data_IF_690404924331
#
_entry.id   IF_690404924331
#
_cell.length_a   1.000
_cell.length_b   1.000
_cell.length_c   1.000
_cell.angle_alpha   90.00
_cell.angle_beta   90.00
_cell.angle_gamma   90.00
#
_symmetry.space_group_name_H-M   'P 1'
#
loop_
_entity.id
_entity.type
_entity.pdbx_description
1 polymer ?
#
# COMPACT_ATOMS: atom_id res chain seq x y z
N UNK A 1 -10.46 55.74 7.42
CA UNK A 1 -10.89 54.99 5.94
C UNK A 1 -10.20 53.41 6.01
N UNK A 2 -11.23 52.44 6.11
CA UNK A 2 -10.46 51.46 6.43
C UNK A 2 -10.34 50.72 4.83
N UNK A 3 -9.42 50.73 4.00
CA UNK A 3 -8.89 50.08 3.15
C UNK A 3 -8.95 48.66 2.80
N UNK A 4 -10.06 47.82 1.94
CA UNK A 4 -9.48 46.36 1.49
C UNK A 4 -8.31 45.93 0.54
N UNK A 5 -7.67 45.43 1.47
CA UNK A 5 -6.51 45.41 -0.17
C UNK A 5 -6.81 44.52 -0.45
N UNK A 6 -6.78 44.41 -2.26
CA UNK A 6 -7.44 44.24 -3.59
C UNK A 6 -6.40 42.87 -3.82
N UNK A 7 -5.16 43.01 -3.25
CA UNK A 7 -3.88 41.97 -3.56
C UNK A 7 -3.27 41.58 -2.39
N UNK A 8 -3.39 40.21 -1.99
CA UNK A 8 -2.06 39.81 -1.09
C UNK A 8 -1.44 38.51 -1.74
N UNK A 9 -0.56 38.26 -1.70
CA UNK A 9 0.20 36.78 -2.06
C UNK A 9 0.84 35.88 -0.93
N UNK A 10 0.77 35.23 -0.76
CA UNK A 10 1.83 34.18 -0.07
C UNK A 10 2.87 33.85 -0.27
N UNK A 11 3.71 34.20 0.13
CA UNK A 11 5.31 33.32 -0.85
C UNK A 11 5.80 32.92 0.19
N UNK A 12 6.56 31.19 -0.32
CA UNK A 12 7.04 30.29 0.35
C UNK A 12 8.25 30.34 -0.11
N UNK A 13 9.53 30.67 0.53
CA UNK A 13 10.77 29.83 -0.14
C UNK A 13 11.33 29.01 0.40
N UNK A 14 11.72 27.82 0.04
CA UNK A 14 12.30 26.93 0.21
C UNK A 14 13.53 26.28 -0.18
N UNK A 15 14.71 25.84 0.33
CA UNK A 15 15.85 25.66 -0.58
C UNK A 15 15.96 26.65 -1.85
N UNK A 16 16.06 27.90 -1.80
CA UNK A 16 16.12 28.74 -2.72
C UNK A 16 15.59 28.88 -4.03
N UNK A 17 14.35 28.10 -3.86
CA UNK A 17 13.19 28.35 -4.82
C UNK A 17 11.82 28.82 -3.86
N UNK A 18 11.05 29.76 -4.37
CA UNK A 18 9.96 30.74 -3.98
C UNK A 18 8.96 30.16 -4.80
N UNK A 19 7.69 29.88 -4.04
CA UNK A 19 6.58 29.36 -4.27
C UNK A 19 5.53 30.60 -3.92
N UNK A 20 4.73 30.99 -5.02
CA UNK A 20 3.59 32.57 -4.55
C UNK A 20 2.13 31.66 -4.74
N UNK A 21 1.49 31.86 -4.29
CA UNK A 21 -0.13 32.01 -4.21
C UNK A 21 -0.82 33.43 -4.27
N UNK A 22 -1.03 33.35 -5.31
CA UNK A 22 -2.39 34.03 -5.36
C UNK A 22 -3.41 34.32 -4.75
N UNK A 23 -3.51 35.29 -3.01
CA UNK A 23 -4.26 35.28 -2.04
C UNK A 23 -6.19 35.48 -3.01
N UNK A 24 -6.52 36.34 -4.09
CA UNK A 24 -7.46 36.30 -4.84
C UNK A 24 -8.24 35.22 -5.47
N UNK A 25 -7.08 34.86 -6.25
CA UNK A 25 -7.73 33.46 -6.89
C UNK A 25 -7.33 32.06 -6.28
N UNK A 26 -6.14 31.89 -5.52
CA UNK A 26 -5.61 30.95 -5.13
C UNK A 26 -5.16 29.72 -5.66
N UNK A 27 -4.46 30.89 -7.15
CA UNK A 27 -4.05 30.18 -8.08
C UNK A 27 -2.30 29.55 -7.20
N UNK A 28 -1.88 28.48 -7.36
CA UNK A 28 -0.04 28.57 -6.98
C UNK A 28 0.89 28.95 -8.01
N UNK A 29 1.53 29.93 -8.31
CA UNK A 29 2.64 29.97 -9.06
C UNK A 29 4.15 29.00 -8.87
N UNK A 30 4.43 27.96 -9.74
CA UNK A 30 4.97 26.65 -8.82
C UNK A 30 6.32 27.00 -9.89
N UNK A 31 6.52 27.89 -10.91
CA UNK A 31 7.89 28.57 -11.45
C UNK A 31 9.00 27.08 -11.38
N UNK A 32 10.11 27.68 -10.66
CA UNK A 32 11.25 26.58 -10.75
C UNK A 32 10.86 25.59 -9.43
N UNK A 33 9.91 25.55 -8.87
CA UNK A 33 9.43 24.45 -8.12
C UNK A 33 8.59 23.51 -8.85
N UNK A 34 8.44 23.71 -10.20
CA UNK A 34 7.59 22.53 -10.89
C UNK A 34 8.43 21.34 -11.13
N UNK A 35 9.80 20.91 -10.83
CA UNK A 35 10.19 19.88 -10.82
C UNK A 35 9.62 18.87 -9.28
N UNK A 36 9.37 19.54 -8.29
CA UNK A 36 8.76 19.28 -7.11
C UNK A 36 7.04 18.44 -6.91
N UNK A 37 6.40 18.70 -8.46
CA UNK A 37 5.18 18.26 -8.83
C UNK A 37 5.47 17.52 -9.79
N UNK A 38 6.34 16.91 -10.22
CA UNK A 38 7.10 16.23 -11.60
C UNK A 38 7.59 14.73 -10.50
N UNK A 39 7.54 14.49 -9.90
CA UNK A 39 7.77 13.53 -9.37
C UNK A 39 7.13 12.48 -9.73
N UNK A 40 7.61 11.87 -10.74
CA UNK A 40 6.84 10.52 -11.43
C UNK A 40 6.83 9.71 -10.52
N UNK A 41 6.16 9.12 -11.23
CA UNK A 41 6.09 7.17 -10.30
C UNK A 41 7.28 6.22 -11.14
N UNK A 42 8.41 6.43 -10.26
CA UNK A 42 9.80 5.78 -10.67
C UNK A 42 9.98 4.29 -11.54
N UNK A 43 8.85 3.41 -10.98
CA UNK A 43 8.70 1.97 -11.54
C UNK A 43 7.57 1.99 -11.99
N UNK A 44 7.05 1.31 -13.44
CA UNK A 44 6.51 0.51 -13.42
C UNK A 44 5.54 -0.37 -12.95
N UNK A 45 4.08 -1.20 -13.22
CA UNK A 45 3.94 -2.34 -12.42
C UNK A 45 4.63 -3.68 -12.26
N UNK A 46 5.42 -4.09 -11.38
CA UNK A 46 6.07 -5.34 -10.88
C UNK A 46 5.39 -6.21 -10.20
N UNK A 47 5.48 -7.41 -10.61
CA UNK A 47 5.12 -8.33 -9.54
C UNK A 47 5.91 -8.84 -8.39
N UNK A 48 5.21 -8.85 -7.34
CA UNK A 48 5.93 -10.09 -6.67
C UNK A 48 6.54 -11.40 -7.11
N UNK A 49 7.78 -11.34 -6.37
CA UNK A 49 7.89 -12.85 -6.63
C UNK A 49 7.24 -14.38 -5.83
N UNK A 50 7.68 -15.21 -6.22
CA UNK A 50 7.18 -16.42 -6.12
C UNK A 50 6.22 -16.47 -4.61
N UNK A 51 5.31 -17.07 -3.96
CA UNK A 51 4.52 -17.33 -2.87
C UNK A 51 5.43 -18.23 -1.96
N UNK A 52 6.03 -17.97 -1.05
CA UNK A 52 6.43 -18.73 0.14
C UNK A 52 5.20 -19.30 1.03
N UNK A 53 4.80 -19.91 0.98
CA UNK A 53 3.74 -20.64 1.91
C UNK A 53 4.37 -21.48 3.55
N UNK A 54 3.41 -21.04 4.67
CA UNK A 54 3.50 -21.78 5.61
C UNK A 54 3.76 -23.26 4.78
N UNK A 55 4.50 -24.00 6.10
CA UNK A 55 4.13 -25.63 6.02
C UNK A 55 3.26 -26.11 6.71
N UNK A 56 2.47 -26.78 5.24
CA UNK A 56 1.32 -27.60 4.78
C UNK A 56 0.01 -27.18 4.45
N UNK A 57 0.44 -25.53 3.75
CA UNK A 57 -0.07 -24.90 3.19
C UNK A 57 0.36 -24.79 1.80
N UNK A 58 -0.02 -24.72 0.89
CA UNK A 58 -0.09 -24.05 -0.41
C UNK A 58 -1.40 -23.68 -1.40
N UNK A 59 -1.23 -22.91 -2.31
CA UNK A 59 -1.91 -22.45 -3.16
C UNK A 59 -3.29 -23.97 -3.86
N UNK A 60 -3.85 -23.41 -4.33
CA UNK A 60 -4.90 -24.31 -4.94
C UNK A 60 -4.85 -23.95 -6.41
N UNK A 61 -4.49 -25.21 -7.48
CA UNK A 61 -4.23 -24.79 -8.80
C UNK A 61 -4.47 -23.58 -9.59
N UNK A 62 -5.85 -23.42 -9.25
CA UNK A 62 -6.31 -21.95 -9.74
C UNK A 62 -6.65 -20.87 -9.01
N UNK A 63 -6.42 -20.78 -7.36
CA UNK A 63 -6.25 -19.62 -6.61
C UNK A 63 -5.24 -18.72 -7.09
N UNK A 64 -5.46 -17.46 -7.43
CA UNK A 64 -4.55 -16.51 -7.75
C UNK A 64 -4.31 -15.69 -6.32
N UNK A 65 -3.45 -16.11 -5.78
CA UNK A 65 -2.80 -15.32 -4.56
C UNK A 65 -1.86 -14.04 -5.87
N UNK A 66 -2.15 -13.00 -5.71
CA UNK A 66 -1.73 -11.97 -6.42
C UNK A 66 -0.88 -10.69 -5.56
N UNK A 67 0.21 -10.47 -6.06
CA UNK A 67 1.26 -9.28 -5.05
C UNK A 67 1.56 -8.43 -6.28
N UNK A 68 1.06 -7.31 -7.04
CA UNK A 68 1.71 -6.39 -7.50
C UNK A 68 2.13 -5.18 -6.71
N UNK A 69 3.03 -4.86 -6.82
CA UNK A 69 4.06 -3.64 -6.59
C UNK A 69 3.46 -2.38 -8.08
N UNK A 70 2.27 -1.88 -7.92
CA UNK A 70 1.60 -0.88 -9.13
C UNK A 70 2.83 0.61 -9.45
N UNK A 71 3.42 1.05 -7.98
CA UNK A 71 4.05 1.82 -8.31
C UNK A 71 4.81 2.02 -7.35
N UNK A 72 6.19 2.65 -7.50
CA UNK A 72 6.79 2.86 -6.24
C UNK A 72 7.35 4.57 -6.57
N UNK A 73 7.26 5.60 -5.28
CA UNK A 73 8.16 6.81 -5.66
C UNK A 73 9.00 7.17 -4.55
N UNK A 74 9.79 7.65 -4.43
CA UNK A 74 10.10 8.82 -3.57
C UNK A 74 9.85 9.82 -3.47
N UNK A 75 9.48 10.69 -1.96
CA UNK A 75 8.77 11.62 -2.32
C UNK A 75 9.79 12.81 -0.71
N UNK A 76 9.45 14.19 -0.95
CA UNK A 76 9.95 14.75 0.41
C UNK A 76 9.15 15.14 0.97
N UNK A 77 7.86 15.14 0.66
CA UNK A 77 7.05 15.24 1.22
C UNK A 77 5.26 14.39 0.97
N UNK A 78 4.41 14.27 1.89
CA UNK A 78 3.42 13.12 2.29
C UNK A 78 1.73 13.91 2.60
N UNK A 79 0.90 14.14 1.61
CA UNK A 79 -0.05 14.59 2.96
C UNK A 79 -0.25 14.06 4.09
N UNK A 80 -0.84 14.13 5.10
CA UNK A 80 -0.91 13.82 6.56
C UNK A 80 -0.25 13.68 7.13
N UNK A 81 1.29 12.98 6.62
CA UNK A 81 2.59 13.17 7.03
C UNK A 81 3.78 13.91 7.52
N UNK A 82 3.59 15.44 5.96
CA UNK A 82 4.16 16.05 6.29
C UNK A 82 5.73 15.76 5.31
N UNK A 83 6.19 16.88 5.49
CA UNK A 83 8.30 16.64 5.29
C UNK A 83 8.62 15.23 5.89
N UNK A 84 9.43 14.60 4.86
CA UNK A 84 10.36 13.76 5.84
C UNK A 84 11.66 14.28 6.57
N UNK A 85 11.82 13.89 7.60
CA UNK A 85 12.58 13.92 8.56
C UNK A 85 14.16 14.54 7.68
N UNK A 86 14.71 15.42 8.55
CA UNK A 86 15.98 16.09 7.76
C UNK A 86 16.91 14.72 7.37
N UNK A 87 17.66 14.79 5.84
CA UNK A 87 18.61 13.44 5.55
C UNK A 87 17.50 12.32 5.34
N UNK A 88 16.28 12.18 4.87
CA UNK A 88 15.22 10.84 4.67
C UNK A 88 14.24 11.75 3.57
N UNK A 89 13.54 10.76 3.31
CA UNK A 89 12.57 10.54 2.36
C UNK A 89 11.62 9.90 2.18
N UNK A 90 10.48 9.95 2.44
CA UNK A 90 9.20 8.62 2.54
C UNK A 90 9.20 8.21 1.02
N UNK A 91 9.29 6.99 1.16
CA UNK A 91 9.22 5.93 -0.32
C UNK A 91 7.76 5.37 0.01
N UNK A 92 6.85 6.19 -0.64
CA UNK A 92 5.29 5.37 -1.12
C UNK A 92 5.13 4.89 -2.19
N UNK A 93 4.50 3.22 -1.60
CA UNK A 93 4.56 2.34 -2.99
C UNK A 93 2.78 2.01 -3.09
N UNK A 94 2.47 2.14 -3.70
CA UNK A 94 0.96 1.06 -4.25
C UNK A 94 0.61 -0.04 -4.76
N UNK A 95 0.03 -0.67 -3.68
CA UNK A 95 0.43 -2.15 -3.91
C UNK A 95 -0.69 -2.92 -4.24
N UNK A 96 -1.01 -3.82 -5.24
CA UNK A 96 -2.09 -4.63 -5.66
C UNK A 96 -2.05 -6.13 -4.93
N UNK A 97 -2.57 -6.30 -3.54
CA UNK A 97 -2.78 -7.60 -2.53
C UNK A 97 -3.64 -8.17 -2.36
N UNK A 98 -3.54 -9.17 -2.49
CA UNK A 98 -4.78 -10.23 -2.27
C UNK A 98 -4.98 -11.37 -1.70
N UNK A 99 -5.66 -12.01 -0.43
CA UNK A 99 -5.57 -13.55 -0.08
C UNK A 99 -6.48 -14.00 -1.49
N UNK A 100 -5.91 -15.51 -1.86
CA UNK A 100 -6.95 -16.22 -2.54
C UNK A 100 -7.80 -16.63 -1.63
N UNK A 101 -9.14 -16.72 -2.30
CA UNK A 101 -10.16 -17.36 -1.43
C UNK A 101 -10.46 -18.32 -0.66
N UNK A 102 -9.78 -19.45 -1.37
CA UNK A 102 -9.28 -20.80 -1.08
C UNK A 102 -7.60 -21.24 -0.91
N UNK A 103 -7.17 -22.11 0.09
CA UNK A 103 -6.12 -22.63 -0.12
C UNK A 103 -6.12 -24.37 0.53
N UNK A 104 -4.68 -25.19 0.19
CA UNK A 104 -4.57 -26.41 0.47
C UNK A 104 -4.29 -26.49 1.90
N UNK A 105 -4.57 -27.47 2.53
CA UNK A 105 -3.85 -27.89 3.96
C UNK A 105 -4.00 -29.28 4.01
N UNK A 106 -3.67 -29.25 5.23
CA UNK A 106 -3.38 -31.06 5.86
C UNK A 106 -4.94 -31.40 6.00
N UNK A 107 -6.06 -30.97 5.53
CA UNK A 107 -7.26 -31.73 5.78
C UNK A 107 -8.10 -31.49 4.44
N UNK A 108 -7.42 -31.00 3.16
CA UNK A 108 -7.86 -30.45 2.17
C UNK A 108 -7.58 -29.36 1.60
N UNK A 109 -8.88 -28.78 0.79
CA UNK A 109 -8.69 -27.11 0.81
C UNK A 109 -10.09 -26.52 1.70
N UNK A 110 -9.11 -25.36 2.10
CA UNK A 110 -9.91 -24.33 2.92
C UNK A 110 -10.53 -23.50 2.36
N UNK A 111 -12.05 -22.74 2.78
CA UNK A 111 -11.90 -21.26 2.14
C UNK A 111 -11.83 -20.28 3.10
N UNK A 112 -10.97 -19.31 2.54
CA UNK A 112 -10.24 -18.19 3.48
C UNK A 112 -11.56 -17.53 4.17
N UNK A 113 -11.79 -17.27 5.66
CA UNK A 113 -12.59 -16.46 6.00
C UNK A 113 -11.80 -15.35 6.90
N UNK A 114 -11.12 -15.17 6.99
CA UNK A 114 -10.30 -13.52 7.46
C UNK A 114 -8.89 -14.00 6.75
N UNK A 115 -8.25 -13.15 6.29
CA UNK A 115 -7.23 -12.58 6.01
C UNK A 115 -6.78 -11.30 6.56
N UNK A 116 -5.16 -11.13 6.76
CA UNK A 116 -4.70 -10.02 7.11
C UNK A 116 -3.46 -10.14 6.69
N UNK A 117 -3.28 -8.90 5.77
CA UNK A 117 -1.30 -8.34 5.36
C UNK A 117 -0.45 -7.78 6.17
N UNK A 118 0.92 -8.01 6.38
CA UNK A 118 1.64 -7.02 7.03
C UNK A 118 2.55 -6.62 6.01
N UNK A 119 3.18 -5.48 5.70
CA UNK A 119 4.28 -4.98 5.31
C UNK A 119 5.41 -4.42 5.62
N UNK A 120 7.03 -5.31 5.24
CA UNK A 120 8.09 -4.94 5.54
C UNK A 120 9.16 -4.18 4.38
N UNK A 121 9.75 -3.83 4.56
CA UNK A 121 11.12 -3.20 3.98
C UNK A 121 11.94 -3.65 4.59
N UNK A 122 12.91 -3.89 4.25
CA UNK A 122 14.23 -4.46 4.98
C UNK A 122 13.70 -4.71 6.50
N UNK A 123 13.11 -5.43 6.73
CA UNK A 123 12.93 -6.18 8.15
C UNK A 123 11.97 -4.49 8.99
N UNK A 124 11.79 -3.93 8.25
CA UNK A 124 11.15 -2.39 9.25
C UNK A 124 9.61 -2.66 8.89
N UNK A 125 8.99 -2.17 9.26
CA UNK A 125 7.20 -1.62 9.53
C UNK A 125 7.27 -0.28 9.04
N UNK A 126 6.34 -0.52 8.18
CA UNK A 126 5.48 1.38 7.33
C UNK A 126 5.23 2.37 8.45
N UNK A 127 5.73 3.25 8.50
CA UNK A 127 5.39 4.16 8.77
C UNK A 127 3.55 4.52 8.94
N UNK A 128 3.31 4.07 7.50
CA UNK A 128 1.46 4.78 7.98
C UNK A 128 1.07 3.37 6.47
N UNK A 129 -0.25 2.83 6.62
CA UNK A 129 -0.57 2.16 5.56
C UNK A 129 -2.28 2.20 6.18
N UNK A 130 -2.53 2.57 4.39
CA UNK A 130 -4.26 2.67 4.29
C UNK A 130 -5.18 2.25 2.87
N UNK A 131 -6.14 1.90 2.53
CA UNK A 131 -6.24 1.23 1.62
C UNK A 131 -6.74 2.89 0.33
N UNK A 132 -6.98 2.43 -0.72
CA UNK A 132 -6.43 3.74 -1.88
C UNK A 132 -7.86 4.72 -1.36
N UNK A 133 -8.53 3.82 -1.83
CA UNK A 133 -10.03 4.70 -1.66
C UNK A 133 -10.81 4.98 -0.64
N UNK A 134 -9.87 5.13 0.76
CA UNK A 134 -10.08 5.34 2.01
C UNK A 134 -9.40 6.91 1.80
N UNK A 135 -8.63 7.33 1.20
CA UNK A 135 -7.97 8.30 0.31
C UNK A 135 -8.80 9.47 -0.33
N UNK A 136 -9.39 8.85 -0.93
CA UNK A 136 -10.39 9.46 -1.92
C UNK A 136 -11.42 10.31 -1.14
N UNK A 137 -11.44 11.86 -2.02
CA UNK A 137 -12.56 12.95 -1.68
C UNK A 137 -13.65 12.45 -2.07
N UNK A 138 -14.89 12.93 -1.39
CA UNK A 138 -16.42 12.48 -1.88
C UNK A 138 -16.60 12.79 -3.36
N UNK A 139 -17.61 11.91 -3.82
CA UNK A 139 -17.84 12.01 -5.09
C UNK A 139 -16.58 11.34 -6.57
N UNK A 140 -15.62 11.06 -5.69
CA UNK A 140 -14.39 10.38 -6.93
C UNK A 140 -14.92 9.22 -7.07
N UNK A 141 -14.50 8.53 -8.52
CA UNK A 141 -14.43 6.76 -8.80
C UNK A 141 -13.60 6.12 -7.74
N UNK A 142 -14.44 5.09 -7.16
CA UNK A 142 -13.47 3.88 -6.51
C UNK A 142 -12.58 3.21 -7.19
N UNK A 143 -11.76 2.69 -7.27
CA UNK A 143 -10.80 1.43 -7.84
C UNK A 143 -11.34 0.46 -6.90
N UNK A 144 -12.15 -0.33 -7.73
CA UNK A 144 -12.62 -1.49 -7.89
C UNK A 144 -11.68 -2.75 -7.13
N UNK A 145 -10.10 -2.61 -7.28
CA UNK A 145 -9.26 -3.28 -7.05
C UNK A 145 -8.70 -2.70 -5.58
N UNK A 146 -9.13 -2.01 -5.14
CA UNK A 146 -8.89 -0.78 -4.02
C UNK A 146 -7.23 -1.05 -3.50
N UNK A 147 -5.84 -0.18 -4.24
CA UNK A 147 -4.88 -0.59 -3.64
C UNK A 147 -4.38 -0.31 -2.67
N UNK A 148 -3.54 -0.87 -1.98
CA UNK A 148 -2.99 -0.92 -0.72
C UNK A 148 -2.12 0.34 -0.81
N UNK A 149 -1.70 1.81 0.03
CA UNK A 149 -0.72 2.54 -0.02
C UNK A 149 0.00 2.23 1.47
N UNK A 150 1.33 2.22 0.92
CA UNK A 150 2.13 1.75 1.68
C UNK A 150 3.68 2.61 2.29
N UNK A 151 3.52 3.30 3.39
CA UNK A 151 4.63 4.27 3.68
C UNK A 151 5.94 4.28 4.60
N UNK A 152 7.03 3.81 3.85
CA UNK A 152 8.42 3.86 4.52
C UNK A 152 9.14 5.10 4.64
N UNK A 153 9.80 5.36 5.93
CA UNK A 153 11.05 6.54 5.88
C UNK A 153 12.36 5.79 5.39
N UNK A 154 12.76 6.38 4.49
CA UNK A 154 14.52 5.67 3.62
C UNK A 154 15.46 6.46 3.42
N UNK A 155 16.98 6.38 3.35
CA UNK A 155 17.94 7.35 3.00
C UNK A 155 16.94 7.52 0.86
N UNK A 156 16.89 8.82 0.67
CA UNK A 156 17.29 9.28 -0.57
C UNK A 156 17.97 8.63 -1.18
N UNK A 157 19.23 7.92 -1.08
CA UNK A 157 20.48 7.72 -1.82
C UNK A 157 20.06 6.01 -1.86
N UNK A 158 19.52 5.33 -1.23
CA UNK A 158 19.39 4.24 -1.25
C UNK A 158 18.62 3.40 -2.39
N UNK A 159 19.66 2.85 -3.19
CA UNK A 159 19.31 2.25 -4.53
C UNK A 159 18.27 1.60 -4.47
N UNK A 160 17.00 1.40 -3.70
CA UNK A 160 16.33 0.09 -3.59
C UNK A 160 16.08 -1.22 -2.51
N UNK A 161 14.99 -1.62 -1.89
CA UNK A 161 15.36 -2.80 -0.74
C UNK A 161 14.76 -3.90 -0.98
N UNK A 162 14.24 -4.74 -0.13
CA UNK A 162 14.06 -5.60 -0.25
C UNK A 162 12.36 -5.40 0.70
N UNK A 163 11.38 -5.56 0.23
CA UNK A 163 10.07 -5.40 0.30
C UNK A 163 9.17 -6.69 0.60
N UNK A 164 8.85 -6.90 1.53
CA UNK A 164 8.12 -8.43 1.71
C UNK A 164 6.44 -8.19 2.14
N UNK A 165 5.69 -8.90 1.53
CA UNK A 165 4.65 -8.92 2.28
C UNK A 165 3.62 -10.04 2.46
N UNK A 166 3.52 -10.28 4.03
CA UNK A 166 3.08 -11.55 4.49
C UNK A 166 1.59 -11.39 4.83
N UNK A 167 0.55 -12.60 3.92
CA UNK A 167 -0.32 -12.46 4.42
C UNK A 167 -0.98 -13.65 5.29
N UNK A 168 -1.50 -13.51 6.31
CA UNK A 168 -2.07 -14.76 7.14
C UNK A 168 -3.29 -14.60 7.32
N UNK A 169 -3.83 -15.72 6.72
CA UNK A 169 -5.06 -16.66 6.48
C UNK A 169 -5.74 -17.47 7.62
N UNK A 170 -7.17 -17.33 8.14
CA UNK A 170 -8.01 -18.21 8.71
C UNK A 170 -8.79 -19.10 7.40
N UNK A 171 -8.65 -20.51 7.34
CA UNK A 171 -9.37 -20.65 6.83
C UNK A 171 -10.52 -22.02 7.46
N UNK A 172 -11.45 -22.94 6.98
CA UNK A 172 -12.44 -23.58 7.55
C UNK A 172 -12.60 -24.39 5.81
N UNK A 173 -12.52 -26.11 6.24
CA UNK A 173 -12.82 -26.59 5.86
C UNK A 173 -14.25 -27.51 6.20
N UNK A 174 -15.39 -27.63 5.01
CA UNK A 174 -16.40 -28.41 5.68
C UNK A 174 -15.62 -29.76 5.80
N UNK A 175 -16.03 -30.46 6.94
CA UNK A 175 -16.19 -32.09 7.28
C UNK A 175 -16.70 -32.76 6.15
N UNK A 176 -15.96 -33.59 4.97
CA UNK A 176 -16.90 -34.83 4.29
C UNK A 176 -17.95 -35.45 5.72
N UNK A 177 -19.13 -35.45 5.41
CA UNK A 177 -20.19 -35.48 6.33
C UNK A 177 -20.04 -37.25 6.72
N UNK A 178 -19.90 -36.57 8.20
CA UNK A 178 -20.08 -38.03 9.27
C UNK A 178 -21.09 -38.96 9.21
N UNK A 179 -21.44 -40.10 9.81
CA UNK A 179 -22.19 -41.08 9.69
C UNK A 179 -23.63 -39.99 10.36
N UNK A 180 -24.63 -39.97 9.90
CA UNK A 180 -26.39 -39.32 10.13
C UNK A 180 -26.10 -39.14 11.40
N UNK A 181 -26.29 -37.69 12.07
CA UNK A 181 -26.36 -37.34 13.23
C UNK A 181 -25.65 -36.17 14.25
N UNK A 182 -23.97 -36.39 13.74
CA UNK A 182 -23.40 -36.08 14.84
C UNK A 182 -23.14 -34.21 14.27
N UNK A 183 -23.57 -33.10 14.73
CA UNK A 183 -23.14 -32.16 14.09
C UNK A 183 -21.57 -31.72 13.90
N UNK A 184 -21.07 -31.92 12.55
CA UNK A 184 -19.41 -31.57 12.40
C UNK A 184 -19.84 -29.94 12.55
N UNK A 185 -18.66 -29.74 13.28
CA UNK A 185 -17.45 -28.91 13.18
C UNK A 185 -16.52 -28.43 12.17
N UNK A 186 -16.47 -27.32 11.99
CA UNK A 186 -16.01 -27.22 10.66
C UNK A 186 -14.63 -27.13 10.96
N UNK A 187 -13.53 -27.85 10.25
CA UNK A 187 -12.25 -27.88 11.08
C UNK A 187 -11.43 -26.15 10.71
N UNK A 188 -10.88 -25.72 11.20
CA UNK A 188 -9.99 -24.52 10.82
C UNK A 188 -8.54 -25.39 10.62
N UNK A 189 -7.93 -24.01 10.03
CA UNK A 189 -6.52 -24.32 9.71
C UNK A 189 -5.89 -22.81 9.53
N UNK A 190 -4.88 -22.08 10.25
CA UNK A 190 -3.92 -21.26 9.68
C UNK A 190 -3.09 -21.19 8.60
N UNK A 191 -2.98 -20.37 7.88
CA UNK A 191 -1.93 -20.28 6.84
C UNK A 191 -1.33 -18.95 6.94
N UNK A 192 0.04 -18.89 6.16
CA UNK A 192 0.57 -17.72 5.70
C UNK A 192 1.34 -17.73 4.67
N UNK A 193 1.07 -16.91 4.16
CA UNK A 193 2.26 -16.91 2.51
C UNK A 193 3.05 -15.25 2.37
N UNK A 194 4.18 -15.33 2.28
CA UNK A 194 4.60 -14.13 1.90
C UNK A 194 5.35 -14.07 0.43
N UNK A 195 5.60 -13.23 0.14
CA UNK A 195 5.89 -12.24 -1.23
C UNK A 195 7.00 -11.81 -0.95
N UNK A 196 7.85 -11.33 -1.81
CA UNK A 196 9.45 -10.65 -1.68
C UNK A 196 9.59 -9.84 -2.93
N UNK A 197 9.58 -8.60 -3.38
CA UNK A 197 9.66 -7.90 -4.44
C UNK A 197 11.34 -6.63 -3.84
N UNK A 198 11.81 -6.68 -4.68
CA UNK A 198 12.96 -5.35 -4.99
C UNK A 198 12.33 -4.44 -5.07
N UNK A 199 12.51 -3.19 -4.60
CA UNK A 199 11.67 -2.27 -5.28
C UNK A 199 12.35 -0.54 -4.47
#
# INVERSE_FOLDING_TARGET
MKGQPSGYSLRVAYDGVDQVVDGPTGELEIGAAAPLYQLGLTSGPQPCGDPLWSPGASAVDESVNWCLVRSAAQRPHVAGLGWAPEGRTWLVLTLLTGAPPEFEGPAGTYEVKDSASTFLLDVQAPVETFALNDALPDGFEKDVSDPQVVIFEVDPNRPTGQFEVRTRMTGEAEKAAGKKGERSRPTTFKAMVAHGAFI
#
